data_IF_360264371711
#
_entry.id   IF_360264371711
#
_cell.length_a   1.000
_cell.length_b   1.000
_cell.length_c   1.000
_cell.angle_alpha   90.00
_cell.angle_beta   90.00
_cell.angle_gamma   90.00
#
_symmetry.space_group_name_H-M   'P 1'
#
loop_
_entity.id
_entity.type
_entity.pdbx_description
1 polymer ?
#
# COMPACT_ATOMS: atom_id res chain seq x y z
N UNK A 1 -26.16 12.74 4.68
CA UNK A 1 -25.58 12.50 5.71
C UNK A 1 -23.86 12.30 5.46
N UNK A 2 -24.01 10.91 4.75
CA UNK A 2 -22.69 9.98 4.70
C UNK A 2 -21.74 10.81 3.94
N UNK A 3 -22.14 11.82 2.74
CA UNK A 3 -20.94 12.60 1.81
C UNK A 3 -20.55 13.97 2.64
N UNK A 4 -20.49 14.07 3.63
CA UNK A 4 -20.00 15.68 4.55
C UNK A 4 -18.72 15.36 5.15
N UNK A 5 -18.87 14.40 6.29
CA UNK A 5 -17.80 13.79 6.60
C UNK A 5 -16.44 13.03 5.49
N UNK A 6 -16.56 12.68 4.62
CA UNK A 6 -16.04 12.12 3.61
C UNK A 6 -14.88 13.59 3.04
N UNK A 7 -15.33 14.54 2.53
CA UNK A 7 -15.09 15.83 2.39
C UNK A 7 -13.96 16.33 2.31
N UNK A 8 -13.56 16.17 3.92
CA UNK A 8 -12.38 16.88 4.52
C UNK A 8 -11.50 16.42 3.85
N UNK A 9 -10.81 15.04 3.66
CA UNK A 9 -9.76 14.57 3.46
C UNK A 9 -9.34 14.91 1.88
N UNK A 10 -10.88 14.88 1.17
CA UNK A 10 -10.60 15.07 -0.28
C UNK A 10 -10.03 16.93 -0.28
N UNK A 11 -10.73 17.28 0.82
CA UNK A 11 -10.21 19.07 0.68
C UNK A 11 -8.79 19.15 1.06
N UNK A 12 -8.03 18.63 2.41
CA UNK A 12 -6.74 18.09 2.47
C UNK A 12 -5.97 17.67 1.60
N UNK A 13 -6.29 16.52 0.51
CA UNK A 13 -5.51 15.56 -0.92
C UNK A 13 -5.28 16.67 -1.82
N UNK A 14 -6.11 17.68 -1.78
CA UNK A 14 -6.34 18.70 -3.04
C UNK A 14 -5.71 19.88 -2.48
N UNK A 15 -5.63 20.83 -1.24
CA UNK A 15 -4.45 21.23 -0.18
C UNK A 15 -3.16 20.79 -0.57
N UNK A 16 -3.06 19.61 -0.39
CA UNK A 16 -1.30 19.10 -0.61
C UNK A 16 -1.00 19.42 -2.00
N UNK A 17 -2.37 18.95 -3.30
CA UNK A 17 -1.59 18.91 -4.65
C UNK A 17 -1.02 20.35 -4.73
N UNK A 18 -2.10 21.39 -4.27
CA UNK A 18 -2.13 22.56 -4.50
C UNK A 18 -0.69 23.57 -4.05
N UNK A 19 -0.47 22.47 -2.74
CA UNK A 19 0.48 23.19 -2.27
C UNK A 19 1.87 22.37 -3.00
N UNK A 20 2.25 21.32 -3.17
CA UNK A 20 2.98 20.60 -4.06
C UNK A 20 3.12 21.45 -5.31
N UNK A 21 2.14 21.48 -5.87
CA UNK A 21 2.32 21.98 -7.59
C UNK A 21 3.02 24.32 -7.03
N UNK A 22 2.66 24.43 -6.22
CA UNK A 22 3.42 26.08 -5.91
C UNK A 22 4.52 26.28 -5.64
N UNK A 23 5.09 25.06 -4.62
CA UNK A 23 6.47 24.84 -4.51
C UNK A 23 7.25 24.69 -5.85
N UNK A 24 6.61 23.62 -6.62
CA UNK A 24 7.15 23.25 -7.85
C UNK A 24 7.47 24.56 -8.93
N UNK A 25 6.62 25.57 -8.69
CA UNK A 25 6.34 26.71 -9.54
C UNK A 25 7.55 27.79 -9.77
N UNK A 26 7.89 28.14 -8.78
CA UNK A 26 9.68 29.10 -9.07
C UNK A 26 10.65 28.40 -7.87
N UNK A 27 11.90 27.89 -9.01
CA UNK A 27 12.55 27.73 -8.35
C UNK A 27 13.47 28.45 -7.33
N UNK A 28 12.98 29.50 -6.98
CA UNK A 28 13.49 30.36 -5.96
C UNK A 28 12.96 29.60 -4.61
N UNK A 29 11.84 29.45 -4.90
CA UNK A 29 11.42 28.49 -3.62
C UNK A 29 12.23 27.14 -3.19
N UNK A 30 12.47 26.46 -4.35
CA UNK A 30 13.04 25.07 -4.65
C UNK A 30 14.66 25.59 -3.96
N UNK A 31 15.21 26.65 -4.30
CA UNK A 31 16.53 26.97 -3.75
C UNK A 31 16.45 27.57 -2.54
N UNK A 32 15.78 28.18 -1.49
CA UNK A 32 15.64 28.44 -0.32
C UNK A 32 14.95 26.95 0.10
N UNK A 33 14.53 26.22 -0.74
CA UNK A 33 14.28 24.82 0.73
C UNK A 33 15.38 24.37 0.55
N UNK A 34 16.10 24.24 -0.85
CA UNK A 34 17.71 23.85 -0.56
C UNK A 34 18.54 24.17 0.76
N UNK A 35 18.41 25.67 0.74
CA UNK A 35 19.34 25.94 1.62
C UNK A 35 18.95 26.02 3.28
N UNK A 36 17.77 25.93 3.70
CA UNK A 36 17.25 25.48 4.70
C UNK A 36 18.08 24.00 5.33
N UNK A 37 17.64 23.19 4.01
CA UNK A 37 18.37 21.88 4.15
C UNK A 37 19.36 21.53 4.68
N UNK A 38 20.12 22.22 3.76
CA UNK A 38 21.69 22.29 3.36
C UNK A 38 22.60 23.12 4.74
N UNK A 39 21.89 23.89 5.76
CA UNK A 39 22.32 24.91 6.89
C UNK A 39 21.50 23.75 8.25
N UNK A 40 20.65 22.97 7.73
CA UNK A 40 20.40 22.03 8.91
C UNK A 40 21.29 20.54 8.98
N UNK A 41 21.82 20.33 8.17
CA UNK A 41 23.27 19.13 7.71
C UNK A 41 22.16 18.06 7.24
N UNK A 42 20.72 18.50 6.60
CA UNK A 42 20.26 17.57 5.91
C UNK A 42 20.60 17.09 4.13
N UNK A 43 20.71 15.79 4.08
CA UNK A 43 20.19 15.62 2.72
C UNK A 43 19.23 16.16 1.67
N UNK A 44 19.41 17.28 1.13
CA UNK A 44 18.34 17.91 0.38
C UNK A 44 17.45 17.12 -0.59
N UNK A 45 16.31 17.18 -0.12
CA UNK A 45 15.05 16.59 -0.38
C UNK A 45 14.37 17.59 -1.62
N UNK A 46 14.33 16.46 -2.43
CA UNK A 46 13.02 17.41 -3.91
C UNK A 46 11.69 16.98 -3.19
N UNK A 47 10.96 17.93 -3.90
CA UNK A 47 9.25 17.65 -4.17
C UNK A 47 8.85 17.13 -4.52
N UNK A 48 8.26 16.07 -4.45
CA UNK A 48 7.85 14.67 -5.70
C UNK A 48 6.45 15.17 -5.89
N UNK A 49 6.06 15.50 -7.26
CA UNK A 49 4.74 15.33 -7.95
C UNK A 49 3.89 14.81 -7.86
N UNK A 50 2.51 14.60 -7.49
CA UNK A 50 1.98 13.24 -7.71
C UNK A 50 1.25 13.13 -9.25
N UNK A 51 1.10 11.66 -9.59
CA UNK A 51 0.90 10.84 -10.55
C UNK A 51 -0.77 10.77 -10.46
N UNK A 52 -2.08 11.89 -11.29
CA UNK A 52 -2.99 10.90 -11.54
C UNK A 52 -3.36 9.27 -11.47
N UNK A 53 -2.68 8.65 -12.07
CA UNK A 53 -2.72 7.08 -12.67
C UNK A 53 -2.19 6.60 -11.67
N UNK A 54 -1.06 6.60 -10.67
CA UNK A 54 -0.81 5.85 -9.88
C UNK A 54 -0.93 6.20 -8.04
N UNK A 55 -1.47 5.78 -7.82
CA UNK A 55 -1.58 5.78 -6.08
C UNK A 55 -0.59 5.98 -5.19
N UNK A 56 0.40 5.26 -5.79
CA UNK A 56 1.95 4.59 -5.05
C UNK A 56 2.51 6.57 -5.45
N UNK A 57 2.58 6.99 -6.28
CA UNK A 57 3.03 8.44 -6.41
C UNK A 57 2.05 9.23 -5.58
N UNK A 58 1.11 9.25 -5.06
CA UNK A 58 0.21 9.99 -4.17
C UNK A 58 0.94 9.69 -2.73
N UNK A 59 0.75 8.67 -2.63
CA UNK A 59 1.46 8.43 -0.83
C UNK A 59 2.77 8.99 -1.32
N UNK A 60 3.83 8.78 -2.48
CA UNK A 60 5.21 9.01 -1.81
C UNK A 60 5.23 10.39 -2.24
N UNK A 61 4.35 11.26 -2.31
CA UNK A 61 4.14 12.64 -2.74
C UNK A 61 4.16 13.20 -1.71
N UNK A 62 2.89 13.03 -0.96
CA UNK A 62 2.72 13.26 0.76
C UNK A 62 3.27 12.64 1.61
N UNK A 63 3.83 11.87 1.73
CA UNK A 63 5.06 11.55 2.49
C UNK A 63 6.58 12.19 2.12
N UNK A 64 6.74 12.96 1.04
CA UNK A 64 7.72 13.42 0.80
C UNK A 64 7.28 14.95 1.18
N UNK A 65 6.12 15.00 1.34
CA UNK A 65 5.36 16.81 1.82
C UNK A 65 5.42 16.64 3.39
N UNK A 66 5.26 15.66 3.96
CA UNK A 66 5.52 15.56 5.69
C UNK A 66 6.53 15.84 6.07
N UNK A 67 7.74 14.90 5.68
CA UNK A 67 9.33 14.89 5.47
C UNK A 67 9.93 16.53 5.62
N UNK A 68 9.01 17.38 4.37
CA UNK A 68 9.24 18.48 4.15
C UNK A 68 8.78 19.62 5.15
N UNK A 69 7.80 19.45 5.99
CA UNK A 69 7.31 20.10 6.83
C UNK A 69 8.03 20.90 7.35
N UNK A 70 8.94 20.66 8.42
CA UNK A 70 10.03 21.14 9.47
C UNK A 70 10.51 22.04 8.52
N UNK A 71 11.23 22.02 7.05
CA UNK A 71 11.56 22.82 6.08
C UNK A 71 10.68 24.38 6.01
N UNK A 72 9.73 23.91 5.61
CA UNK A 72 8.46 24.71 5.01
C UNK A 72 8.09 25.83 6.25
N UNK A 73 7.75 25.16 7.23
CA UNK A 73 7.66 26.27 8.70
C UNK A 73 8.96 27.01 8.64
N UNK A 74 10.31 26.49 8.72
CA UNK A 74 11.37 27.14 9.02
C UNK A 74 11.49 28.75 7.89
N UNK A 75 11.32 28.31 7.02
CA UNK A 75 11.51 28.83 5.05
C UNK A 75 10.40 30.06 6.08
N UNK A 76 8.86 29.75 5.97
CA UNK A 76 8.37 30.74 6.82
C UNK A 76 8.66 31.81 7.69
N UNK A 77 9.27 30.80 8.91
CA UNK A 77 9.80 31.95 9.94
C UNK A 77 11.21 32.70 9.75
N UNK A 78 11.58 32.29 8.62
CA UNK A 78 12.92 33.25 8.13
C UNK A 78 12.21 34.62 7.68
N UNK A 79 12.61 35.77 8.19
CA UNK A 79 11.89 37.20 7.03
C UNK A 79 12.43 36.82 5.74
N UNK A 80 13.78 37.20 5.59
CA UNK A 80 14.13 36.95 4.60
C UNK A 80 13.79 36.20 3.20
N UNK A 81 13.31 34.76 3.96
CA UNK A 81 12.74 33.92 3.31
C UNK A 81 11.45 33.90 3.13
N UNK A 82 10.83 34.34 4.09
CA UNK A 82 9.54 34.49 3.61
C UNK A 82 8.85 35.78 2.61
N UNK A 83 9.65 36.93 2.47
CA UNK A 83 9.27 38.14 1.95
C UNK A 83 10.03 37.74 0.28
N UNK A 84 10.49 36.58 0.37
CA UNK A 84 11.27 36.20 -1.18
C UNK A 84 9.61 34.96 -1.97
N UNK A 85 9.41 34.53 -0.72
CA UNK A 85 8.12 33.76 -1.04
C UNK A 85 7.20 34.54 -1.56
N UNK A 86 6.70 35.44 -0.76
CA UNK A 86 5.86 36.60 -1.19
C UNK A 86 5.53 37.21 -2.46
N UNK A 87 7.09 37.43 -3.20
CA UNK A 87 7.37 38.38 -4.22
C UNK A 87 6.69 37.45 -5.39
N UNK A 88 6.37 39.18 -6.52
CA UNK A 88 5.70 38.89 -7.72
C UNK A 88 4.34 39.44 -8.16
N UNK A 89 3.42 39.43 -8.67
CA UNK A 89 2.26 40.27 -9.10
C UNK A 89 1.42 40.39 -7.98
N UNK A 90 0.17 40.56 -7.59
CA UNK A 90 -0.61 40.38 -6.82
C UNK A 90 -1.61 39.01 -6.74
N UNK A 91 -2.31 38.28 -8.12
CA UNK A 91 -2.26 37.09 -8.06
C UNK A 91 -1.36 36.28 -7.70
N UNK A 92 -0.17 36.13 -8.04
CA UNK A 92 0.57 35.23 -7.82
C UNK A 92 1.11 35.62 -5.87
N UNK A 93 0.93 36.32 -5.26
CA UNK A 93 1.05 37.18 -3.94
C UNK A 93 -0.10 36.33 -3.19
N UNK A 94 -1.37 36.15 -3.63
CA UNK A 94 -2.77 36.16 -2.84
C UNK A 94 -2.26 34.51 -2.75
N UNK A 95 -1.94 33.68 -3.91
CA UNK A 95 -1.51 32.41 -4.15
C UNK A 95 -0.58 32.01 -3.03
N UNK A 96 0.38 32.51 -2.81
CA UNK A 96 1.54 32.38 -1.82
C UNK A 96 1.07 32.33 -0.64
N UNK A 97 0.25 33.54 -0.04
CA UNK A 97 -0.12 33.50 0.91
C UNK A 97 -1.19 32.65 1.61
N UNK A 98 -1.75 32.30 0.87
CA UNK A 98 -2.86 31.05 1.09
C UNK A 98 -1.97 29.61 1.18
N UNK A 99 -0.74 29.58 0.50
CA UNK A 99 -0.20 27.86 0.68
C UNK A 99 0.83 28.43 2.08
N UNK A 100 1.30 29.65 2.45
CA UNK A 100 1.97 29.94 4.02
C UNK A 100 0.69 29.97 4.63
N UNK A 101 -0.37 30.28 5.01
CA UNK A 101 -1.99 29.82 5.99
C UNK A 101 -1.59 27.74 5.38
N UNK A 102 -1.66 27.19 4.35
CA UNK A 102 -1.79 26.21 4.50
C UNK A 102 -0.78 25.27 5.41
N UNK A 103 0.56 25.65 5.14
CA UNK A 103 1.64 24.89 6.16
C UNK A 103 1.36 25.40 7.31
N UNK A 104 1.29 26.33 7.65
CA UNK A 104 0.63 26.93 9.22
C UNK A 104 -0.17 26.16 9.97
N UNK A 105 -1.42 25.27 9.39
CA UNK A 105 -2.59 25.28 9.58
C UNK A 105 -1.63 23.43 9.87
N UNK A 106 -2.36 23.66 11.45
CA UNK A 106 -1.97 22.36 11.87
C UNK A 106 -2.42 20.74 12.01
N UNK A 107 -4.45 21.30 11.43
CA UNK A 107 -5.13 20.52 10.73
C UNK A 107 -4.74 19.48 9.75
N UNK A 108 -4.45 20.76 8.57
CA UNK A 108 -3.82 20.17 7.80
C UNK A 108 -2.72 19.22 7.61
N UNK A 109 -1.29 19.42 7.70
CA UNK A 109 -0.52 18.28 8.33
C UNK A 109 -1.34 16.80 9.14
N UNK A 110 -2.12 17.10 10.28
CA UNK A 110 -2.64 15.74 10.83
C UNK A 110 -3.70 14.98 9.32
N UNK A 111 -4.41 15.62 8.79
CA UNK A 111 -5.26 15.26 7.60
C UNK A 111 -4.38 14.38 6.92
N UNK A 112 -3.25 15.27 6.44
CA UNK A 112 -2.10 14.53 5.25
C UNK A 112 -1.59 13.56 5.96
N UNK A 113 -1.17 13.41 6.90
CA UNK A 113 -0.79 11.97 7.87
C UNK A 113 -1.99 10.86 7.77
N UNK A 114 -3.11 11.15 7.92
CA UNK A 114 -4.00 10.58 7.85
C UNK A 114 -4.23 9.90 6.69
N UNK A 115 -4.29 10.27 5.48
CA UNK A 115 -4.17 10.20 4.16
C UNK A 115 -2.98 8.95 4.04
N UNK A 116 -1.68 9.34 4.51
CA UNK A 116 -0.56 8.59 4.50
C UNK A 116 -0.93 7.42 4.37
N UNK A 117 -0.89 7.62 6.05
CA UNK A 117 -1.55 6.18 6.55
C UNK A 117 -2.60 5.15 5.87
N UNK A 118 -3.74 5.44 5.00
CA UNK A 118 -4.12 4.90 4.60
C UNK A 118 -4.13 4.64 3.28
N UNK A 119 -2.81 5.20 2.58
CA UNK A 119 -2.37 5.00 1.29
C UNK A 119 -1.23 3.88 1.12
N UNK A 120 -0.27 4.11 2.55
CA UNK A 120 0.50 3.38 2.80
C UNK A 120 0.99 1.58 2.92
N UNK A 121 -0.46 1.37 3.05
CA UNK A 121 -0.94 -0.13 2.56
C UNK A 121 -0.99 -0.52 1.04
N UNK A 122 -2.04 0.08 0.66
CA UNK A 122 -1.94 -0.07 -1.05
C UNK A 122 -0.76 0.22 -1.45
N UNK A 123 0.37 1.18 -1.40
CA UNK A 123 1.17 1.39 -2.28
C UNK A 123 2.14 0.31 -1.99
N UNK A 124 2.64 -0.39 -0.76
CA UNK A 124 3.18 -1.76 -0.48
C UNK A 124 2.76 -2.71 -0.97
N UNK A 125 1.48 -3.05 -0.58
CA UNK A 125 0.78 -4.29 -1.73
C UNK A 125 1.01 -3.78 -3.40
N UNK A 126 0.81 -2.93 -3.62
CA UNK A 126 0.97 -2.78 -5.02
C UNK A 126 2.40 -2.89 -5.77
N UNK A 127 3.45 -2.38 -5.19
CA UNK A 127 4.61 -2.66 -5.61
C UNK A 127 5.52 -4.15 -4.98
N UNK A 128 4.29 -4.75 -4.40
CA UNK A 128 4.58 -6.29 -4.07
C UNK A 128 4.24 -7.19 -4.97
N UNK A 129 2.61 -6.61 -5.41
CA UNK A 129 2.16 -7.28 -6.62
C UNK A 129 2.46 -7.29 -8.11
N UNK A 130 3.57 -5.90 -8.14
CA UNK A 130 4.22 -4.99 -9.94
C UNK A 130 5.54 -6.06 -10.00
N UNK A 131 6.00 -6.80 -8.76
CA UNK A 131 7.64 -7.52 -8.74
C UNK A 131 7.39 -8.43 -10.06
N UNK A 132 8.68 -8.53 -10.37
CA UNK A 132 8.84 -9.84 -11.71
C UNK A 132 8.92 -11.07 -11.05
N UNK A 133 9.18 -11.23 -9.62
CA UNK A 133 9.26 -12.12 -8.71
C UNK A 133 8.40 -12.69 -8.14
N UNK A 134 6.49 -11.76 -8.59
CA UNK A 134 5.52 -11.98 -7.86
C UNK A 134 5.12 -13.52 -8.54
N UNK A 135 4.54 -14.45 -7.47
CA UNK A 135 4.17 -15.66 -7.79
C UNK A 135 2.48 -15.54 -7.49
N UNK A 136 2.05 -16.79 -7.99
CA UNK A 136 0.25 -16.63 -8.16
C UNK A 136 -0.01 -16.60 -6.58
N UNK A 137 0.81 -17.60 -5.76
CA UNK A 137 0.65 -17.90 -4.28
C UNK A 137 0.90 -16.54 -3.21
N UNK A 138 1.58 -15.47 -4.04
CA UNK A 138 1.86 -14.46 -3.00
C UNK A 138 0.77 -13.67 -3.37
N UNK A 139 0.08 -13.25 -4.64
CA UNK A 139 -1.21 -12.43 -4.71
C UNK A 139 -2.54 -12.63 -3.97
N UNK A 140 -3.39 -13.84 -3.80
CA UNK A 140 -3.69 -13.92 -2.28
C UNK A 140 -3.07 -13.68 -1.10
N UNK A 141 -2.02 -13.74 -0.70
CA UNK A 141 -1.43 -13.44 0.71
C UNK A 141 -1.24 -11.74 0.78
N UNK A 142 -1.07 -11.34 -0.37
CA UNK A 142 -0.56 -9.70 0.12
C UNK A 142 -2.94 -9.24 0.39
N UNK A 143 -3.60 -9.74 -0.56
CA UNK A 143 -5.03 -9.41 -0.40
C UNK A 143 -5.31 -9.71 0.72
N UNK A 144 -4.93 -11.11 1.89
CA UNK A 144 -5.41 -11.13 3.04
C UNK A 144 -4.40 -10.33 4.17
N UNK A 145 -2.96 -9.70 3.67
CA UNK A 145 -2.22 -8.96 4.65
C UNK A 145 -2.90 -7.67 4.62
N UNK A 146 -3.31 -6.91 3.29
CA UNK A 146 -3.99 -5.92 3.09
C UNK A 146 -5.14 -5.51 3.99
N UNK A 147 -5.98 -6.65 3.81
CA UNK A 147 -7.16 -6.34 4.88
C UNK A 147 -6.93 -6.63 6.31
N UNK A 148 -6.34 -7.68 6.62
CA UNK A 148 -5.56 -7.27 7.97
C UNK A 148 -4.93 -6.23 8.42
N UNK A 149 -3.76 -5.45 7.89
CA UNK A 149 -3.87 -4.23 7.94
C UNK A 149 -4.89 -3.07 8.26
N UNK A 150 -5.85 -2.96 7.34
CA UNK A 150 -6.70 -2.33 7.64
C UNK A 150 -7.83 -2.48 8.70
N UNK A 151 -7.55 -3.63 9.58
CA UNK A 151 -8.58 -4.05 10.69
C UNK A 151 -7.44 -3.45 11.85
N UNK A 152 -6.32 -3.23 11.79
CA UNK A 152 -5.65 -2.86 12.69
C UNK A 152 -5.30 -1.33 12.59
N UNK A 153 -5.83 -0.63 11.15
CA UNK A 153 -5.71 0.71 11.17
C UNK A 153 -7.36 1.22 11.61
N UNK A 154 -8.41 0.04 11.43
CA UNK A 154 -9.33 0.45 12.34
C UNK A 154 -9.81 0.70 14.28
N UNK A 155 -8.42 -0.02 14.53
CA UNK A 155 -8.02 -0.25 15.53
C UNK A 155 -6.90 0.91 16.19
N UNK A 156 -6.71 2.12 15.39
CA UNK A 156 -5.85 3.14 15.79
C UNK A 156 -6.76 4.64 16.37
N UNK A 157 -6.57 4.75 17.38
CA UNK A 157 -7.39 6.01 17.78
C UNK A 157 -7.68 7.33 16.81
N UNK A 158 -6.30 7.29 16.40
CA UNK A 158 -5.94 8.38 15.47
C UNK A 158 -6.76 8.73 14.03
N UNK A 159 -7.51 6.85 13.60
CA UNK A 159 -8.29 7.05 12.45
C UNK A 159 -9.88 6.71 12.61
N UNK A 160 -9.85 6.92 13.89
CA UNK A 160 -11.56 6.49 14.55
C UNK A 160 -12.62 7.34 13.36
N UNK A 161 -12.04 8.69 12.78
CA UNK A 161 -13.17 9.16 12.38
C UNK A 161 -13.03 9.21 10.96
N UNK A 162 -12.12 8.00 10.29
CA UNK A 162 -12.10 7.89 9.14
C UNK A 162 -12.28 6.04 9.11
N UNK A 163 -12.46 5.27 10.12
CA UNK A 163 -13.27 4.47 9.84
C UNK A 163 -13.99 3.74 8.57
N UNK A 164 -14.96 4.78 8.23
CA UNK A 164 -16.31 4.75 7.02
C UNK A 164 -15.16 4.71 5.81
N UNK A 165 -14.09 5.42 5.57
CA UNK A 165 -12.83 5.27 4.68
C UNK A 165 -12.49 3.91 4.26
N UNK A 166 -12.04 3.74 5.25
CA UNK A 166 -11.91 2.20 5.31
C UNK A 166 -12.72 1.10 4.92
N UNK A 167 -13.76 0.81 5.00
CA UNK A 167 -14.40 0.32 4.79
C UNK A 167 -14.70 0.19 3.54
N UNK A 168 -14.60 1.75 2.60
CA UNK A 168 -14.96 1.60 1.19
C UNK A 168 -13.89 1.33 0.36
N UNK A 169 -12.77 1.12 1.40
CA UNK A 169 -11.17 0.76 0.67
C UNK A 169 -11.40 -1.02 0.77
N UNK A 170 -12.00 -1.31 2.02
CA UNK A 170 -12.13 -3.22 1.69
C UNK A 170 -13.20 -3.34 1.27
N UNK A 171 -14.14 -2.51 0.61
CA UNK A 171 -15.40 -3.23 -0.05
C UNK A 171 -14.32 -3.04 -1.55
N UNK A 172 -13.60 -2.10 -1.64
CA UNK A 172 -13.10 -1.55 -3.36
C UNK A 172 -12.38 -2.98 -3.40
N UNK A 173 -11.24 -3.47 -2.25
CA UNK A 173 -10.35 -4.56 -2.04
C UNK A 173 -11.22 -5.93 -2.38
N UNK A 174 -12.36 -5.82 -1.86
CA UNK A 174 -13.28 -7.20 -2.42
C UNK A 174 -13.87 -7.75 -3.27
N UNK A 175 -13.95 -6.70 -4.41
CA UNK A 175 -15.02 -6.04 -5.58
C UNK A 175 -13.85 -6.74 -6.34
N UNK A 176 -12.06 -6.26 -6.42
CA UNK A 176 -11.05 -6.85 -7.15
C UNK A 176 -10.76 -8.10 -7.09
N UNK A 177 -10.66 -8.81 -5.55
CA UNK A 177 -10.97 -10.16 -5.72
C UNK A 177 -12.08 -10.91 -6.10
N UNK A 178 -13.58 -10.67 -5.68
CA UNK A 178 -14.26 -11.40 -6.38
C UNK A 178 -13.74 -11.36 -8.07
N UNK A 179 -13.43 -10.30 -9.04
CA UNK A 179 -13.21 -10.02 -10.26
C UNK A 179 -12.22 -10.92 -10.55
N UNK A 180 -11.42 -10.90 -9.57
CA UNK A 180 -10.10 -12.21 -10.07
C UNK A 180 -10.81 -13.59 -9.99
N UNK A 181 -9.55 -14.29 -10.80
CA UNK A 181 -9.62 -15.90 -11.13
C UNK A 181 -9.57 -16.57 -10.01
N UNK A 182 -10.34 -16.47 -9.15
CA UNK A 182 -10.04 -16.86 -7.48
C UNK A 182 -9.44 -18.25 -7.48
N UNK A 183 -10.30 -19.45 -8.48
CA UNK A 183 -9.99 -20.66 -8.61
C UNK A 183 -8.16 -21.00 -9.03
N UNK A 184 -7.60 -20.48 -9.73
CA UNK A 184 -6.22 -20.27 -9.67
C UNK A 184 -5.28 -20.15 -9.00
N UNK A 185 -6.00 -18.51 -8.17
CA UNK A 185 -4.87 -18.60 -6.57
C UNK A 185 -5.26 -19.11 -5.31
N UNK A 186 -6.54 -19.69 -5.34
CA UNK A 186 -6.97 -20.68 -3.86
C UNK A 186 -5.86 -21.85 -4.59
N UNK A 187 -5.81 -22.56 -6.01
CA UNK A 187 -5.05 -23.51 -6.28
C UNK A 187 -3.55 -23.44 -5.99
N UNK A 188 -3.05 -22.30 -6.52
CA UNK A 188 -1.52 -21.71 -5.78
C UNK A 188 -1.22 -21.60 -4.34
N UNK A 189 -2.13 -20.85 -3.69
CA UNK A 189 -1.91 -21.58 -2.28
C UNK A 189 -1.92 -23.02 -1.93
N UNK A 190 -3.09 -23.48 -2.13
CA UNK A 190 -3.28 -25.38 -1.60
C UNK A 190 -1.96 -25.73 -2.33
N UNK A 191 -1.02 -25.44 -3.32
CA UNK A 191 -0.03 -26.24 -3.92
C UNK A 191 1.20 -25.49 -3.42
N UNK A 192 1.03 -24.43 -2.04
CA UNK A 192 2.22 -23.72 -1.73
C UNK A 192 2.49 -25.07 -0.41
N UNK A 193 3.90 -25.14 -0.36
CA UNK A 193 4.19 -26.37 0.29
C UNK A 193 4.49 -26.02 1.44
N UNK A 194 4.59 -24.84 2.03
CA UNK A 194 4.44 -24.48 3.59
C UNK A 194 2.84 -24.12 4.20
N UNK A 195 1.86 -23.98 3.55
CA UNK A 195 0.24 -23.29 3.46
C UNK A 195 -0.61 -24.31 3.37
N UNK A 196 -0.21 -25.06 2.20
CA UNK A 196 -1.55 -25.94 1.46
C UNK A 196 -2.72 -25.76 2.12
N UNK A 197 -3.40 -26.56 2.95
CA UNK A 197 -4.84 -25.99 2.67
C UNK A 197 -5.28 -25.39 4.29
N UNK A 198 -4.30 -25.43 4.68
CA UNK A 198 -4.59 -24.49 6.21
C UNK A 198 -5.12 -23.48 6.51
N UNK A 199 -5.72 -22.84 5.15
CA UNK A 199 -6.54 -21.57 5.20
C UNK A 199 -7.44 -21.72 4.72
N UNK A 200 -7.85 -23.08 4.31
CA UNK A 200 -9.21 -23.64 3.80
C UNK A 200 -9.80 -24.79 4.41
N UNK A 201 -9.05 -24.85 5.22
CA UNK A 201 -9.80 -26.34 5.96
C UNK A 201 -11.00 -26.18 6.47
N UNK A 202 -11.82 -24.90 6.74
CA UNK A 202 -13.54 -25.31 7.19
C UNK A 202 -13.92 -24.87 6.18
N UNK A 203 -13.65 -24.44 5.22
CA UNK A 203 -14.46 -24.52 3.84
C UNK A 203 -14.39 -25.40 2.44
N UNK A 204 -12.98 -25.36 2.33
CA UNK A 204 -13.36 -27.43 1.15
C UNK A 204 -12.41 -28.28 2.15
N UNK A 205 -13.33 -29.04 1.69
CA UNK A 205 -12.74 -30.84 1.68
C UNK A 205 -11.55 -31.20 0.41
N UNK A 206 -11.29 -32.71 0.85
CA UNK A 206 -10.33 -33.36 -0.18
C UNK A 206 -10.88 -33.07 -1.76
N UNK A 207 -12.29 -33.56 -1.45
CA UNK A 207 -12.94 -33.87 -3.04
C UNK A 207 -13.30 -32.00 -4.01
N UNK A 208 -13.44 -31.22 -2.80
CA UNK A 208 -13.84 -30.04 -3.65
C UNK A 208 -12.57 -29.78 -4.26
N UNK A 209 -11.26 -29.60 -3.72
CA UNK A 209 -9.91 -29.57 -4.35
C UNK A 209 -9.78 -30.21 -4.97
N UNK A 210 -9.92 -31.76 -5.48
CA UNK A 210 -9.60 -32.17 -6.66
C UNK A 210 -10.56 -32.11 -7.50
N UNK A 211 -11.67 -31.41 -7.50
CA UNK A 211 -12.56 -31.04 -8.16
C UNK A 211 -11.60 -29.60 -9.22
N UNK A 212 -11.36 -28.75 -8.06
CA UNK A 212 -10.92 -27.55 -8.37
C UNK A 212 -9.82 -27.79 -9.11
N UNK A 213 -8.46 -28.84 -8.65
CA UNK A 213 -7.80 -29.11 -9.77
C UNK A 213 -8.12 -29.89 -10.76
N UNK A 214 -9.08 -30.34 -11.10
CA UNK A 214 -9.32 -31.25 -12.20
C UNK A 214 -9.77 -30.08 -13.20
N UNK A 215 -10.57 -28.68 -12.98
CA UNK A 215 -11.31 -28.23 -14.07
C UNK A 215 -10.27 -27.21 -14.36
N UNK A 216 -9.06 -27.01 -13.82
CA UNK A 216 -8.30 -25.85 -14.16
C UNK A 216 -7.32 -26.98 -14.66
N UNK A 217 -6.80 -28.00 -14.60
CA UNK A 217 -6.13 -28.98 -15.57
C UNK A 217 -6.67 -28.85 -16.85
N UNK A 218 -7.88 -29.19 -17.08
CA UNK A 218 -8.58 -29.44 -18.20
C UNK A 218 -9.08 -28.09 -18.91
N UNK A 219 -8.96 -26.92 -18.52
CA UNK A 219 -8.71 -25.42 -18.80
C UNK A 219 -7.29 -24.85 -19.19
N UNK A 220 -6.25 -25.29 -18.84
CA UNK A 220 -4.81 -24.99 -19.30
C UNK A 220 -4.39 -26.29 -20.06
N UNK A 221 -4.77 -27.42 -20.08
CA UNK A 221 -4.45 -28.45 -20.57
C UNK A 221 -5.98 -29.01 -21.16
N UNK A 222 -6.17 -28.85 -22.68
CA UNK A 222 -7.56 -29.50 -23.51
C UNK A 222 -7.79 -30.88 -23.07
N UNK A 223 -7.24 -31.87 -22.04
CA UNK A 223 -6.86 -33.05 -21.95
C UNK A 223 -7.73 -33.56 -20.36
N UNK A 224 -7.99 -34.65 -19.94
CA UNK A 224 -8.84 -35.29 -19.15
C UNK A 224 -7.07 -35.00 -18.32
N UNK A 225 -7.10 -35.13 -16.63
CA UNK A 225 -6.06 -35.52 -15.93
C UNK A 225 -5.54 -36.56 -15.89
N UNK A 226 -4.32 -37.25 -15.78
CA UNK A 226 -4.23 -38.39 -15.72
C UNK A 226 -4.90 -39.23 -14.65
N UNK A 227 -4.97 -40.16 -14.51
CA UNK A 227 -5.56 -41.20 -13.38
C UNK A 227 -4.46 -41.32 -12.33
N UNK A 228 -3.12 -40.83 -12.70
CA UNK A 228 -2.41 -40.92 -11.05
C UNK A 228 -2.50 -39.78 -10.81
N UNK A 229 -2.81 -39.02 -10.89
CA UNK A 229 -2.81 -37.69 -10.60
C UNK A 229 -3.75 -37.47 -9.25
N UNK A 230 -4.87 -38.09 -9.29
CA UNK A 230 -5.58 -37.61 -7.76
C UNK A 230 -4.75 -38.21 -6.52
N UNK A 231 -3.96 -39.57 -6.75
CA UNK A 231 -3.21 -40.36 -5.66
C UNK A 231 -1.86 -39.00 -5.44
N UNK A 232 -0.90 -38.83 -6.26
CA UNK A 232 0.18 -37.83 -6.35
C UNK A 232 -0.42 -36.45 -6.01
N UNK A 233 -1.62 -35.95 -5.67
CA UNK A 233 -2.23 -34.99 -5.42
C UNK A 233 -2.58 -35.06 -3.70
N UNK A 234 -2.68 -36.58 -3.38
CA UNK A 234 -2.91 -37.08 -2.28
C UNK A 234 -2.24 -37.20 -1.61
N UNK A 235 -1.12 -37.64 -2.00
CA UNK A 235 0.54 -37.52 -1.64
C UNK A 235 0.87 -36.53 -1.24
N UNK A 236 0.94 -35.31 -1.68
CA UNK A 236 1.43 -34.25 -1.83
C UNK A 236 0.69 -33.65 -0.66
N UNK A 237 -0.48 -33.60 -0.26
CA UNK A 237 -1.15 -33.09 0.84
C UNK A 237 -1.27 -33.45 2.06
N UNK A 238 -1.03 -34.91 1.92
CA UNK A 238 -0.36 -35.65 3.05
C UNK A 238 1.20 -35.34 3.48
N UNK A 239 1.66 -34.78 2.62
CA UNK A 239 3.56 -35.57 2.95
C UNK A 239 4.10 -36.89 2.93
N UNK A 240 3.25 -37.16 2.04
CA UNK A 240 3.36 -39.07 1.83
C UNK A 240 4.50 -38.76 0.66
N UNK A 241 4.35 -40.43 0.34
CA UNK A 241 5.29 -40.54 -0.85
C UNK A 241 6.24 -40.02 -1.38
N UNK A 242 6.34 -39.40 -2.44
CA UNK A 242 7.76 -38.31 -2.92
C UNK A 242 7.44 -37.44 -2.37
N UNK A 243 6.60 -36.80 -1.51
CA UNK A 243 6.59 -35.63 -1.01
C UNK A 243 6.78 -35.65 0.62
N UNK A 244 7.46 -36.92 1.59
CA UNK A 244 7.68 -37.02 3.01
C UNK A 244 8.98 -35.44 3.42
N UNK A 245 9.26 -35.11 2.27
CA UNK A 245 10.60 -34.35 2.65
C UNK A 245 9.98 -32.87 3.11
N UNK A 246 8.71 -32.59 2.44
CA UNK A 246 8.09 -31.52 2.71
C UNK A 246 7.54 -30.68 4.25
N UNK A 247 7.43 -31.76 5.16
CA UNK A 247 7.08 -31.23 6.00
C UNK A 247 8.53 -30.75 6.72
N UNK A 248 9.41 -31.71 6.95
CA UNK A 248 11.11 -31.50 7.43
C UNK A 248 11.53 -30.05 7.04
N UNK A 249 11.49 -30.02 5.50
CA UNK A 249 11.81 -28.58 4.49
C UNK A 249 11.14 -27.02 5.42
N UNK A 250 10.06 -27.71 5.28
CA UNK A 250 8.66 -26.51 5.99
C UNK A 250 9.40 -26.16 7.70
N UNK A 251 10.10 -26.83 8.01
CA UNK A 251 10.22 -26.75 9.47
C UNK A 251 11.09 -25.88 9.63
N UNK A 252 12.73 -26.31 8.87
CA UNK A 252 13.76 -25.37 8.55
C UNK A 252 13.49 -24.40 7.90
N UNK A 253 12.90 -23.72 7.09
CA UNK A 253 12.84 -22.51 6.47
C UNK A 253 12.19 -21.50 7.80
N UNK A 254 11.15 -22.17 8.62
CA UNK A 254 10.45 -21.67 9.63
C UNK A 254 11.71 -21.15 10.84
N UNK A 255 12.54 -22.06 11.28
CA UNK A 255 13.43 -21.86 12.02
C UNK A 255 14.70 -20.77 11.43
N UNK A 256 14.88 -21.01 10.44
CA UNK A 256 16.16 -19.68 9.30
C UNK A 256 14.88 -18.25 9.47
N UNK A 257 13.55 -18.13 9.51
CA UNK A 257 13.03 -17.37 9.52
C UNK A 257 12.81 -16.79 10.97
N UNK A 258 12.90 -17.37 11.66
CA UNK A 258 13.15 -17.04 13.43
C UNK A 258 14.22 -16.45 13.37
N UNK A 259 15.16 -16.74 13.53
CA UNK A 259 17.17 -16.74 13.49
C UNK A 259 16.99 -15.38 12.55
N UNK A 260 17.09 -14.95 11.52
CA UNK A 260 16.63 -13.66 10.88
C UNK A 260 15.71 -12.49 11.86
N UNK A 261 14.41 -12.90 11.76
CA UNK A 261 14.13 -11.31 13.02
C UNK A 261 14.67 -11.53 14.07
N UNK A 262 14.44 -12.49 14.15
CA UNK A 262 15.41 -12.11 15.70
C UNK A 262 14.42 -12.10 17.09
N UNK A 263 13.44 -13.59 17.13
CA UNK A 263 12.49 -13.79 17.75
C UNK A 263 13.27 -14.86 18.22
#
# INVERSE_FOLDING_TARGET
MRDAETNWLLVYADSANKLITWLRSKTQILGIMRDVQEASGRIPLSVIRPVATRWTAYFLSYQRLLELSWVLRVMIQTPNHHDRMLMGKPASRAVAQKMIETINDGAFWLGLTKITKHLEPLARSSCLLQSVYTRLDQVPLVFGSLLWEYSMLKKDVLLSETIPMIEVIEKSIEKRWAACDQDVYIAAIILHPLIKMRPFRNILNRMDVWALISRLWKRFYPTQPASTLFKEFSDYLDSTGNFRGLDPYAQQIHTMAEELVGI
#
